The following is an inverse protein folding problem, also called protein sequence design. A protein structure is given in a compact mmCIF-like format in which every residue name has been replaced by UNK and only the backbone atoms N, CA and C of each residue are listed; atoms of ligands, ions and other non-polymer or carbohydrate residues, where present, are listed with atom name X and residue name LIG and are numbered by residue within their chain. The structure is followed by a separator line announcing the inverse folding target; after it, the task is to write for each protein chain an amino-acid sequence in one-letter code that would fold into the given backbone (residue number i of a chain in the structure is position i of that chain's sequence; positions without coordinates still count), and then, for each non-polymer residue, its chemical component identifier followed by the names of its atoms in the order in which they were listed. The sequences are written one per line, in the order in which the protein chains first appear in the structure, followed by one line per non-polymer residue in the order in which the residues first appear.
data_IF_917541493566
#
_entry.id   IF_917541493566
#
_cell.length_a   1.000
_cell.length_b   1.000
_cell.length_c   1.000
_cell.angle_alpha   90.00
_cell.angle_beta   90.00
_cell.angle_gamma   90.00
#
_symmetry.space_group_name_H-M   'P 1'
#
loop_
_entity.id
_entity.type
_entity.pdbx_description
1 polymer ?
#
# COMPACT_ATOMS: atom_id res chain seq x y z
N UNK A 1 -7.54 -21.99 -16.61
CA UNK A 1 -8.19 -22.42 -16.50
C UNK A 1 -9.66 -21.37 -17.37
N UNK A 2 -10.69 -22.36 -17.41
CA UNK A 2 -12.12 -21.67 -17.67
C UNK A 2 -12.82 -20.63 -16.55
N UNK A 3 -12.86 -19.84 -16.91
CA UNK A 3 -14.02 -18.75 -15.92
C UNK A 3 -15.20 -19.08 -16.18
N UNK A 4 -16.34 -18.64 -14.87
CA UNK A 4 -17.86 -18.80 -15.25
C UNK A 4 -18.18 -17.63 -16.11
N UNK A 5 -17.89 -16.20 -15.26
CA UNK A 5 -18.28 -15.18 -15.58
C UNK A 5 -17.34 -13.96 -16.13
N UNK A 6 -15.67 -14.30 -16.32
CA UNK A 6 -14.96 -13.21 -16.41
C UNK A 6 -14.61 -13.79 -18.11
N UNK A 7 -14.60 -12.76 -18.78
CA UNK A 7 -14.15 -13.02 -20.34
C UNK A 7 -12.77 -13.08 -20.66
N UNK A 8 -12.07 -14.04 -20.94
CA UNK A 8 -10.93 -13.72 -21.47
C UNK A 8 -10.72 -12.97 -22.62
N UNK A 9 -9.88 -12.38 -23.30
CA UNK A 9 -9.89 -11.52 -24.34
C UNK A 9 -9.45 -12.51 -25.39
N UNK A 10 -10.16 -12.14 -26.37
CA UNK A 10 -9.13 -13.13 -27.43
C UNK A 10 -7.25 -12.98 -28.20
N UNK A 11 -7.49 -11.47 -28.06
CA UNK A 11 -6.13 -11.24 -27.99
C UNK A 11 -4.94 -10.84 -26.81
N UNK A 12 -4.44 -11.37 -27.10
CA UNK A 12 -3.20 -10.70 -25.47
C UNK A 12 -2.64 -12.27 -25.18
N UNK A 13 -1.67 -12.00 -24.26
CA UNK A 13 -0.52 -13.20 -23.86
C UNK A 13 -0.63 -12.53 -22.32
N UNK A 14 -0.52 -13.78 -21.53
CA UNK A 14 -0.29 -13.22 -19.93
C UNK A 14 0.76 -13.05 -19.56
N UNK A 15 1.43 -12.18 -19.26
CA UNK A 15 2.69 -11.81 -17.88
C UNK A 15 3.07 -13.14 -17.25
N UNK A 16 4.05 -13.48 -17.24
CA UNK A 16 4.75 -14.83 -16.50
C UNK A 16 5.58 -14.26 -15.78
N UNK A 17 5.53 -14.45 -14.48
CA UNK A 17 6.87 -14.95 -13.31
C UNK A 17 7.25 -15.86 -13.16
N UNK A 18 9.19 -16.38 -13.51
CA UNK A 18 9.86 -17.47 -13.59
C UNK A 18 10.53 -17.52 -12.59
N UNK A 19 10.84 -17.86 -11.61
CA UNK A 19 12.03 -18.02 -11.04
C UNK A 19 12.92 -15.92 -10.39
N UNK A 20 11.73 -15.27 -10.31
CA UNK A 20 11.56 -13.77 -10.00
C UNK A 20 11.52 -12.87 -11.10
N UNK A 21 11.88 -13.29 -12.23
CA UNK A 21 11.68 -12.76 -13.78
C UNK A 21 10.55 -12.77 -14.25
N UNK A 22 10.30 -11.38 -14.42
CA UNK A 22 8.38 -11.08 -15.44
C UNK A 22 9.15 -11.00 -16.53
N UNK A 23 8.25 -12.28 -17.48
CA UNK A 23 8.32 -11.76 -19.16
C UNK A 23 7.36 -11.16 -19.50
N UNK A 24 6.92 -9.93 -19.99
CA UNK A 24 6.05 -8.84 -20.37
C UNK A 24 5.83 -9.40 -21.81
N UNK A 25 4.58 -9.78 -22.47
CA UNK A 25 4.41 -9.74 -24.05
C UNK A 25 4.40 -8.74 -24.41
N UNK A 26 4.53 -8.55 -26.05
CA UNK A 26 4.06 -6.80 -26.40
C UNK A 26 2.39 -6.89 -26.31
N UNK A 27 1.93 -7.95 -26.19
CA UNK A 27 0.00 -7.18 -25.64
C UNK A 27 -0.25 -8.11 -24.36
N UNK A 28 -0.25 -7.65 -23.12
CA UNK A 28 -0.42 -8.38 -22.14
C UNK A 28 -1.47 -7.92 -21.92
N UNK A 29 -2.58 -9.45 -21.40
CA UNK A 29 -3.46 -9.32 -20.84
C UNK A 29 -3.43 -8.91 -18.76
N UNK A 30 -4.10 -7.60 -18.75
CA UNK A 30 -3.96 -6.94 -17.43
C UNK A 30 -5.53 -7.00 -17.05
N UNK A 31 -5.82 -7.91 -16.09
CA UNK A 31 -7.16 -7.85 -15.12
C UNK A 31 -7.39 -6.19 -14.34
N UNK A 32 -8.66 -5.92 -14.80
CA UNK A 32 -9.09 -4.52 -13.97
C UNK A 32 -10.18 -5.01 -13.09
N UNK A 33 -10.36 -4.22 -11.83
CA UNK A 33 -11.61 -4.39 -11.31
C UNK A 33 -11.84 -2.71 -11.49
N UNK A 34 -12.92 -2.21 -11.62
CA UNK A 34 -13.54 -1.05 -12.23
C UNK A 34 -13.72 -0.26 -10.78
N UNK A 35 -14.26 -1.32 -9.67
CA UNK A 35 -14.52 -0.51 -8.64
C UNK A 35 -15.94 -0.04 -8.25
N UNK A 36 -16.02 0.77 -7.39
CA UNK A 36 -17.06 1.24 -6.58
C UNK A 36 -17.55 2.60 -6.52
N UNK A 37 -18.19 3.07 -6.18
CA UNK A 37 -18.68 4.63 -6.71
C UNK A 37 -18.28 5.58 -7.86
N UNK A 38 -17.12 6.12 -7.49
CA UNK A 38 -16.40 7.07 -8.80
C UNK A 38 -15.55 5.99 -9.63
N UNK A 39 -15.46 4.70 -9.11
CA UNK A 39 -14.44 3.76 -9.89
C UNK A 39 -15.28 3.74 -11.13
N UNK A 40 -16.69 3.81 -11.36
CA UNK A 40 -17.23 4.00 -12.96
C UNK A 40 -16.60 4.92 -13.69
N UNK A 41 -16.48 6.30 -13.20
CA UNK A 41 -15.89 7.20 -13.99
C UNK A 41 -14.73 7.27 -14.15
N UNK A 42 -13.99 6.73 -13.40
CA UNK A 42 -12.53 6.68 -13.34
C UNK A 42 -11.88 5.64 -14.28
N UNK A 43 -12.35 4.93 -14.33
CA UNK A 43 -11.63 3.71 -15.11
C UNK A 43 -11.48 3.55 -16.15
N UNK A 44 -12.50 3.81 -16.38
CA UNK A 44 -12.58 4.05 -18.46
C UNK A 44 -11.58 5.46 -18.67
N UNK A 45 -11.47 6.25 -18.20
CA UNK A 45 -10.32 7.46 -18.30
C UNK A 45 -9.20 6.57 -17.79
N UNK A 46 -9.16 6.23 -17.29
CA UNK A 46 -7.64 5.50 -16.69
C UNK A 46 -7.11 4.40 -18.02
N UNK A 47 -7.93 3.71 -18.33
CA UNK A 47 -7.94 3.00 -19.96
C UNK A 47 -7.46 3.69 -20.70
N UNK A 48 -8.46 4.63 -21.27
CA UNK A 48 -7.99 5.72 -21.85
C UNK A 48 -6.70 6.39 -22.02
N UNK A 49 -6.13 6.41 -20.90
CA UNK A 49 -4.80 7.37 -21.01
C UNK A 49 -3.66 6.56 -20.92
N UNK A 50 -4.13 5.32 -20.76
CA UNK A 50 -2.78 3.64 -20.29
C UNK A 50 -3.06 3.58 -22.05
N UNK A 51 -4.03 3.42 -22.51
CA UNK A 51 -3.78 2.89 -24.23
C UNK A 51 -2.98 4.16 -24.98
N UNK A 52 -3.47 5.18 -24.86
CA UNK A 52 -2.57 6.30 -25.46
C UNK A 52 -1.30 6.20 -25.68
N UNK A 53 -0.89 6.45 -23.99
CA UNK A 53 0.23 6.48 -23.78
C UNK A 53 1.51 5.16 -24.32
N UNK A 54 0.59 4.07 -24.05
CA UNK A 54 1.37 2.81 -24.67
C UNK A 54 1.49 3.35 -26.26
N UNK A 55 0.30 3.45 -26.82
CA UNK A 55 0.37 3.94 -28.50
C UNK A 55 1.31 4.96 -28.98
N UNK A 56 1.79 6.03 -27.88
CA UNK A 56 2.77 7.46 -28.15
C UNK A 56 3.75 6.59 -27.80
N UNK A 57 4.14 5.58 -26.64
CA UNK A 57 5.52 5.27 -26.57
C UNK A 57 6.16 3.99 -27.84
N UNK A 58 5.35 3.42 -28.26
CA UNK A 58 5.71 2.10 -29.07
C UNK A 58 4.57 1.81 -30.57
N UNK A 59 3.97 2.44 -30.65
CA UNK A 59 2.59 2.38 -31.93
C UNK A 59 1.97 1.33 -32.11
N UNK A 60 2.14 0.70 -33.40
CA UNK A 60 1.07 -0.27 -33.23
C UNK A 60 2.34 -1.93 -32.63
N UNK A 61 3.53 -1.33 -32.39
CA UNK A 61 4.47 -2.66 -31.78
C UNK A 61 4.06 -3.21 -30.28
N UNK A 62 3.06 -2.92 -29.74
CA UNK A 62 2.41 -3.11 -28.24
C UNK A 62 1.43 -2.65 -27.63
N UNK A 63 0.09 -3.17 -27.42
CA UNK A 63 -0.92 -2.85 -26.80
C UNK A 63 -1.44 -3.49 -25.80
N UNK A 64 -2.11 -3.23 -25.14
CA UNK A 64 -2.96 -3.92 -24.01
C UNK A 64 -4.04 -4.71 -23.97
N UNK A 65 -4.30 -6.00 -23.58
CA UNK A 65 -5.20 -6.38 -23.77
C UNK A 65 -6.64 -6.15 -22.12
N UNK A 66 -7.32 -5.25 -22.14
CA UNK A 66 -7.99 -5.51 -20.65
C UNK A 66 -8.84 -6.95 -20.33
N UNK A 67 -8.83 -7.00 -19.35
CA UNK A 67 -9.94 -8.34 -18.90
C UNK A 67 -10.41 -7.83 -17.32
N UNK A 68 -11.52 -7.84 -17.77
CA UNK A 68 -12.82 -7.61 -16.07
C UNK A 68 -12.73 -8.20 -15.82
N UNK A 69 -12.29 -8.23 -14.47
CA UNK A 69 -12.68 -8.80 -13.33
C UNK A 69 -13.62 -8.55 -12.00
N UNK A 70 -14.39 -8.91 -11.48
CA UNK A 70 -15.21 -8.17 -10.53
C UNK A 70 -14.78 -8.46 -8.91
N UNK A 71 -14.97 -7.02 -8.29
CA UNK A 71 -15.18 -7.25 -6.74
C UNK A 71 -15.93 -6.30 -6.46
N UNK A 72 -16.43 -5.95 -5.05
CA UNK A 72 -17.17 -5.00 -4.25
C UNK A 72 -18.69 -4.96 -5.14
N UNK A 73 -19.38 -4.23 -5.59
CA UNK A 73 -20.94 -3.73 -5.37
C UNK A 73 -21.29 -4.51 -7.13
N UNK A 74 -20.38 -4.11 -7.93
CA UNK A 74 -20.38 -4.69 -9.31
C UNK A 74 -20.19 -6.20 -9.12
N UNK A 75 -19.55 -6.98 -8.34
CA UNK A 75 -19.70 -8.70 -8.00
C UNK A 75 -20.70 -8.43 -7.50
N UNK A 76 -21.59 -8.77 -6.59
CA UNK A 76 -22.75 -9.03 -6.55
C UNK A 76 -24.05 -8.83 -7.27
N UNK A 77 -24.06 -7.93 -8.38
CA UNK A 77 -24.83 -7.66 -9.47
C UNK A 77 -24.54 -9.35 -10.53
N UNK A 78 -23.64 -9.55 -10.53
CA UNK A 78 -22.49 -10.40 -11.92
C UNK A 78 -23.10 -11.96 -11.31
N UNK A 79 -22.59 -12.09 -9.85
CA UNK A 79 -22.28 -12.98 -9.53
C UNK A 79 -23.40 -13.85 -8.19
N UNK A 80 -24.36 -12.66 -7.35
CA UNK A 80 -25.40 -12.60 -6.83
C UNK A 80 -25.15 -12.05 -5.19
N UNK A 81 -25.98 -11.60 -4.13
CA UNK A 81 -26.36 -10.31 -3.59
C UNK A 81 -25.08 -10.32 -2.97
N UNK A 82 -24.69 -11.58 -2.32
CA UNK A 82 -23.71 -11.40 -1.05
C UNK A 82 -22.15 -12.37 -1.43
N UNK A 83 -21.92 -12.26 -3.07
CA UNK A 83 -20.89 -12.27 -3.37
C UNK A 83 -19.96 -11.03 -3.88
N UNK A 84 -18.98 -11.08 -3.09
CA UNK A 84 -18.51 -9.42 -3.37
C UNK A 84 -16.93 -9.82 -3.50
N UNK A 85 -16.42 -11.09 -3.60
CA UNK A 85 -15.07 -11.13 -3.78
C UNK A 85 -14.89 -12.83 -4.10
N UNK A 86 -15.26 -13.08 -5.74
CA UNK A 86 -15.35 -14.47 -6.03
C UNK A 86 -14.08 -14.89 -6.15
N UNK A 87 -13.96 -16.08 -6.05
CA UNK A 87 -12.81 -17.24 -5.85
C UNK A 87 -12.70 -17.26 -7.47
N UNK A 88 -12.86 -16.94 -8.76
CA UNK A 88 -12.69 -17.00 -10.14
C UNK A 88 -11.74 -15.14 -10.02
N UNK A 89 -12.08 -14.39 -9.48
CA UNK A 89 -11.48 -13.04 -9.39
C UNK A 89 -10.35 -13.20 -9.15
N UNK A 90 -10.20 -13.97 -7.31
CA UNK A 90 -8.89 -14.31 -6.66
C UNK A 90 -7.77 -15.28 -7.79
N UNK A 91 -8.40 -16.64 -8.56
CA UNK A 91 -7.60 -16.91 -9.51
C UNK A 91 -7.11 -16.33 -10.69
N UNK A 92 -8.02 -15.07 -11.10
CA UNK A 92 -7.11 -14.81 -12.43
C UNK A 92 -6.50 -13.62 -11.98
N UNK A 93 -6.02 -13.08 -10.74
CA UNK A 93 -4.99 -11.83 -10.25
C UNK A 93 -3.94 -12.84 -9.92
N UNK A 94 -3.59 -13.95 -9.19
CA UNK A 94 -2.70 -15.11 -9.43
C UNK A 94 -2.75 -15.48 -10.68
N UNK A 95 -2.95 -15.74 -11.71
CA UNK A 95 -2.73 -16.36 -12.79
C UNK A 95 -2.39 -15.45 -13.78
N UNK A 96 -2.64 -13.88 -13.87
CA UNK A 96 -2.44 -12.88 -14.65
C UNK A 96 -0.94 -12.11 -13.95
N UNK A 97 -0.72 -12.37 -12.84
CA UNK A 97 0.72 -11.89 -12.32
C UNK A 97 0.58 -10.26 -11.98
N UNK A 98 -0.10 -9.48 -13.00
CA UNK A 98 0.07 -7.63 -12.50
C UNK A 98 -1.61 -7.46 -13.28
N UNK A 99 -2.24 -6.67 -12.05
CA UNK A 99 -3.29 -6.24 -11.96
C UNK A 99 -3.73 -4.71 -11.84
N UNK A 100 -4.44 -4.12 -12.24
CA UNK A 100 -4.77 -3.00 -11.56
C UNK A 100 -6.72 -2.91 -11.06
N UNK A 101 -6.40 -1.73 -10.01
CA UNK A 101 -8.26 -1.95 -9.60
C UNK A 101 -8.72 -0.48 -9.35
N UNK A 102 -9.54 0.13 -8.96
CA UNK A 102 -10.55 0.67 -8.60
C UNK A 102 -10.90 0.82 -7.32
N UNK A 103 -11.41 2.25 -6.52
CA UNK A 103 -11.55 1.67 -4.98
C UNK A 103 -12.75 1.44 -4.94
N UNK A 104 -12.86 0.53 -3.79
CA UNK A 104 -13.38 -0.71 -3.61
C UNK A 104 -14.68 0.51 -1.84
N UNK A 105 -16.02 0.06 -1.58
CA UNK A 105 -16.07 0.45 -0.36
C UNK A 105 -16.45 -1.23 0.71
N UNK A 106 -15.87 -0.86 1.60
CA UNK A 106 -16.18 -1.55 2.53
C UNK A 106 -17.73 -1.54 3.15
N UNK A 107 -18.35 -2.69 2.89
CA UNK A 107 -19.92 -2.79 3.61
C UNK A 107 -19.59 -2.27 5.04
N UNK A 108 -20.44 -1.35 5.45
CA UNK A 108 -21.02 -1.07 6.53
C UNK A 108 -21.76 -2.02 7.53
N UNK A 109 -21.56 -2.99 8.35
CA UNK A 109 -22.15 -4.06 9.36
C UNK A 109 -22.14 -5.45 8.54
N UNK A 110 -22.27 -6.58 9.30
CA UNK A 110 -22.06 -7.28 8.95
C UNK A 110 -20.92 -8.33 9.37
N UNK A 111 -20.12 -7.47 9.57
CA UNK A 111 -18.51 -8.64 9.87
C UNK A 111 -17.94 -8.58 9.08
N UNK A 112 -17.98 -8.32 7.39
CA UNK A 112 -17.52 -8.60 6.15
C UNK A 112 -16.31 -7.45 6.49
N UNK A 113 -14.90 -7.98 6.62
CA UNK A 113 -13.72 -6.99 6.45
C UNK A 113 -13.50 -6.63 5.49
N UNK A 114 -12.99 -5.43 5.25
CA UNK A 114 -12.17 -4.79 4.05
C UNK A 114 -12.08 -5.48 3.13
N UNK A 115 -12.44 -5.27 1.71
CA UNK A 115 -12.43 -6.21 0.69
C UNK A 115 -10.49 -5.93 0.29
N UNK A 116 -10.31 -4.63 0.53
CA UNK A 116 -8.38 -4.12 0.32
C UNK A 116 -7.47 -4.97 1.40
N UNK A 117 -8.31 -5.69 2.25
CA UNK A 117 -7.70 -5.85 3.18
C UNK A 117 -7.89 -7.45 3.09
N UNK A 118 -8.59 -8.33 2.73
CA UNK A 118 -9.18 -9.35 2.33
C UNK A 118 -8.02 -9.65 1.17
N UNK A 119 -7.47 -8.61 -0.18
CA UNK A 119 -7.23 -8.59 -1.57
C UNK A 119 -5.60 -8.96 -0.37
N UNK A 120 -4.91 -7.79 -0.30
CA UNK A 120 -3.70 -8.00 0.57
C UNK A 120 -3.56 -8.87 0.79
N UNK A 121 -4.27 -9.80 1.62
CA UNK A 121 -4.02 -11.01 2.81
C UNK A 121 -4.21 -12.00 2.09
N UNK A 122 -4.73 -12.42 1.19
CA UNK A 122 -5.14 -13.49 0.24
C UNK A 122 -4.29 -13.96 -0.74
N UNK A 123 -3.74 -13.04 -0.92
CA UNK A 123 -2.70 -12.90 -2.01
C UNK A 123 -1.38 -12.55 -1.85
N UNK A 124 -0.79 -12.58 -0.08
CA UNK A 124 0.14 -12.14 0.52
C UNK A 124 1.05 -10.40 -0.46
N UNK A 125 0.23 -9.19 -0.51
CA UNK A 125 0.86 -8.52 -1.31
C UNK A 125 1.14 -8.08 -0.26
N UNK A 126 2.33 -8.14 0.63
CA UNK A 126 3.14 -7.69 1.95
C UNK A 126 3.64 -6.06 1.85
N UNK A 127 3.82 -5.58 0.64
CA UNK A 127 4.38 -4.23 0.26
C UNK A 127 3.30 -3.67 -0.60
N UNK A 128 2.66 -2.28 0.29
CA UNK A 128 2.00 -1.39 -0.27
C UNK A 128 2.86 -0.37 -0.23
N UNK A 129 3.35 -0.01 -1.77
CA UNK A 129 4.29 0.77 -2.41
C UNK A 129 3.56 2.32 -2.60
N UNK A 130 3.74 3.20 -1.78
CA UNK A 130 3.28 4.79 -2.45
C UNK A 130 4.22 5.71 -2.41
N UNK A 131 4.22 6.39 -3.96
CA UNK A 131 5.02 6.99 -4.56
C UNK A 131 4.47 8.30 -3.89
N UNK A 132 5.18 9.24 -3.65
CA UNK A 132 4.70 10.58 -3.75
C UNK A 132 5.69 11.54 -4.03
N UNK A 133 5.14 12.47 -5.17
CA UNK A 133 5.74 13.40 -5.67
C UNK A 133 4.69 14.56 -6.27
N UNK A 134 5.67 15.58 -5.69
CA UNK A 134 4.68 17.12 -6.37
C UNK A 134 5.03 16.82 -7.67
N UNK A 135 3.74 17.66 -8.79
CA UNK A 135 3.39 17.73 -10.12
C UNK A 135 3.21 18.99 -10.52
N UNK A 136 4.11 19.82 -11.17
CA UNK A 136 3.91 21.17 -11.72
C UNK A 136 2.54 21.66 -11.76
N UNK A 137 2.22 22.48 -11.11
CA UNK A 137 0.71 23.51 -11.76
C UNK A 137 -0.46 22.43 -10.47
N UNK A 138 -0.03 21.67 -9.86
CA UNK A 138 -1.01 20.97 -8.68
C UNK A 138 -1.09 22.17 -7.49
N UNK A 139 -2.05 22.50 -7.43
CA UNK A 139 -2.28 23.19 -5.44
C UNK A 139 -1.35 22.32 -4.94
N UNK A 140 -1.11 23.04 -3.62
CA UNK A 140 0.18 22.57 -2.59
C UNK A 140 -0.29 23.68 -1.27
N UNK A 141 -0.43 23.05 -0.05
CA UNK A 141 -0.55 23.80 1.34
C UNK A 141 0.90 24.25 1.40
N UNK A 142 1.65 23.51 0.91
CA UNK A 142 3.30 23.09 1.65
C UNK A 142 3.80 24.54 0.46
N UNK A 143 5.05 25.34 1.38
CA UNK A 143 5.70 26.27 0.50
C UNK A 143 6.17 25.57 -0.33
N UNK A 144 7.14 24.81 -0.27
CA UNK A 144 7.93 23.83 -1.56
C UNK A 144 7.56 23.23 -1.48
N UNK A 145 6.38 22.42 -2.47
CA UNK A 145 6.35 21.26 -2.91
C UNK A 145 7.38 20.70 -3.74
N UNK A 146 7.75 21.20 -4.62
CA UNK A 146 8.86 20.23 -5.21
C UNK A 146 9.76 19.53 -4.52
N UNK A 147 9.95 20.14 -3.23
CA UNK A 147 11.26 19.57 -2.47
C UNK A 147 10.93 17.62 -1.71
N UNK A 148 9.00 17.82 -2.28
CA UNK A 148 8.85 16.06 -1.78
C UNK A 148 8.62 15.21 -2.79
N UNK A 149 9.47 14.16 -2.81
CA UNK A 149 9.81 13.05 -3.95
C UNK A 149 10.23 11.72 -2.66
N UNK A 150 9.39 11.22 -2.03
CA UNK A 150 9.44 10.32 -1.26
C UNK A 150 8.64 9.15 -1.84
N UNK A 151 8.97 8.04 -1.00
CA UNK A 151 8.22 6.58 -1.77
C UNK A 151 8.44 5.34 -0.36
N UNK A 152 7.09 5.45 0.13
CA UNK A 152 6.49 4.56 1.08
C UNK A 152 6.82 3.42 0.93
N UNK A 153 7.16 2.23 1.71
CA UNK A 153 7.16 1.14 1.61
C UNK A 153 6.28 0.67 3.02
N UNK A 154 4.80 0.70 2.88
CA UNK A 154 3.62 -0.12 3.72
C UNK A 154 4.10 -1.24 3.90
N UNK A 155 4.16 -1.83 5.34
CA UNK A 155 3.76 -3.26 5.38
C UNK A 155 2.21 -3.38 5.24
N UNK A 156 1.81 -4.70 4.48
CA UNK A 156 0.68 -4.43 4.25
C UNK A 156 0.14 -5.98 4.93
N UNK A 157 0.17 -6.46 5.72
CA UNK A 157 -0.08 -7.72 6.16
C UNK A 157 -0.42 -8.44 7.88
N UNK A 158 0.53 -7.25 8.43
CA UNK A 158 0.59 -7.27 9.82
C UNK A 158 -0.52 -5.93 10.61
N UNK A 159 0.34 -5.44 11.60
CA UNK A 159 0.07 -4.43 12.60
C UNK A 159 -1.70 -4.94 13.24
N UNK A 160 -2.25 -3.82 13.32
CA UNK A 160 -3.80 -3.61 14.19
C UNK A 160 -4.79 -4.23 12.64
N UNK A 161 -3.88 -3.97 11.48
CA UNK A 161 -4.81 -4.61 10.28
C UNK A 161 -5.34 -5.80 10.53
N UNK A 162 -4.29 -6.70 11.26
CA UNK A 162 -4.44 -8.30 11.10
C UNK A 162 -5.86 -8.59 11.68
N UNK A 163 -6.43 -7.42 11.75
CA UNK A 163 -7.69 -7.44 12.87
C UNK A 163 -8.36 -8.39 14.15
N UNK A 164 -7.26 -8.75 14.61
CA UNK A 164 -7.74 -9.28 15.92
C UNK A 164 -8.00 -8.46 17.24
N UNK A 165 -9.48 -8.15 17.39
CA UNK A 165 -9.85 -7.29 18.04
C UNK A 165 -11.45 -7.95 18.85
N UNK A 166 -11.35 -7.44 20.16
CA UNK A 166 -12.62 -8.01 21.22
C UNK A 166 -13.59 -7.03 21.32
N UNK A 167 -14.71 -6.92 21.35
CA UNK A 167 -15.32 -5.65 21.57
C UNK A 167 -15.78 -5.59 22.93
N UNK A 168 -16.28 -4.49 23.91
CA UNK A 168 -15.80 -4.23 25.01
C UNK A 168 -17.05 -4.86 26.17
N UNK A 169 -18.16 -5.62 25.49
CA UNK A 169 -18.95 -5.86 26.07
C UNK A 169 -19.07 -7.22 25.60
N UNK A 170 -17.60 -8.17 25.19
CA UNK A 170 -17.62 -9.62 24.83
C UNK A 170 -16.92 -10.45 25.90
N UNK A 171 -17.81 -11.65 25.88
CA UNK A 171 -17.20 -12.73 26.90
C UNK A 171 -15.61 -12.75 26.57
N UNK A 172 -14.97 -12.50 25.16
CA UNK A 172 -13.68 -12.87 24.83
C UNK A 172 -13.15 -11.73 25.45
N UNK A 173 -13.17 -10.67 25.48
CA UNK A 173 -12.79 -9.45 25.84
C UNK A 173 -12.53 -9.65 27.40
N UNK A 174 -13.66 -9.68 28.23
CA UNK A 174 -13.39 -10.22 29.44
C UNK A 174 -12.37 -11.46 30.44
N UNK A 175 -12.11 -12.56 29.28
CA UNK A 175 -11.47 -13.74 29.24
C UNK A 175 -10.00 -13.18 28.61
N UNK A 176 -9.94 -12.48 27.99
CA UNK A 176 -8.53 -11.91 27.85
C UNK A 176 -7.77 -10.80 28.86
N UNK A 177 -8.36 -10.15 29.40
CA UNK A 177 -8.43 -9.00 30.66
C UNK A 177 -7.50 -9.87 31.84
N UNK A 178 -8.82 -10.97 32.27
CA UNK A 178 -8.21 -12.11 32.95
C UNK A 178 -7.00 -12.98 32.96
N UNK A 179 -6.85 -13.40 31.92
CA UNK A 179 -5.25 -14.11 31.22
C UNK A 179 -4.45 -13.24 31.60
N UNK A 180 -4.93 -12.03 31.16
CA UNK A 180 -3.20 -11.37 31.14
C UNK A 180 -3.30 -10.15 32.57
N UNK A 181 -4.02 -10.19 33.20
CA UNK A 181 -4.02 -10.36 35.07
C UNK A 181 -3.53 -11.38 35.82
N UNK A 182 -4.26 -12.51 36.11
CA UNK A 182 -3.84 -13.69 36.24
C UNK A 182 -2.78 -14.35 36.47
N UNK A 183 -2.26 -14.25 34.30
CA UNK A 183 -1.53 -15.27 34.20
C UNK A 183 0.20 -14.77 33.88
N UNK A 184 -0.20 -12.80 32.95
CA UNK A 184 0.68 -12.30 32.69
C UNK A 184 1.16 -11.01 33.91
N UNK A 185 0.45 -11.01 35.19
CA UNK A 185 0.60 -9.94 35.83
C UNK A 185 0.46 -8.19 35.26
N UNK A 186 -0.33 -7.79 34.47
CA UNK A 186 -0.68 -6.71 33.78
C UNK A 186 -1.95 -6.31 34.42
N UNK A 187 -1.48 -5.30 35.38
CA UNK A 187 -2.34 -4.66 35.90
C UNK A 187 -2.33 -2.91 35.45
N UNK A 188 -1.90 -2.79 34.35
CA UNK A 188 -1.83 -1.68 33.16
C UNK A 188 -3.24 -1.02 32.71
N UNK A 189 -4.19 -2.12 32.74
CA UNK A 189 -5.33 -2.08 32.19
C UNK A 189 -6.54 -1.22 33.10
N UNK A 190 -6.21 -0.07 32.93
CA UNK A 190 -7.14 0.97 34.42
C UNK A 190 -8.80 0.83 34.60
N UNK A 191 -9.18 0.10 33.37
CA UNK A 191 -10.48 0.34 33.56
C UNK A 191 -10.72 -1.28 32.94
N UNK A 192 -10.88 -2.00 33.44
CA UNK A 192 -10.61 -3.40 32.88
C UNK A 192 -12.08 -3.86 32.80
N UNK A 193 -13.16 -3.32 33.45
CA UNK A 193 -14.29 -3.47 32.34
C UNK A 193 -14.75 -3.09 31.87
N UNK A 194 -15.77 -3.75 30.80
CA UNK A 194 -16.01 -3.41 29.57
C UNK A 194 -14.98 -2.59 28.60
N UNK A 195 -13.94 -3.23 28.46
CA UNK A 195 -12.57 -2.79 27.78
C UNK A 195 -13.04 -3.21 26.32
N UNK A 196 -12.48 -2.72 25.11
CA UNK A 196 -12.43 -3.16 23.72
C UNK A 196 -10.60 -3.37 23.79
N UNK A 197 -10.49 -4.75 23.40
CA UNK A 197 -8.81 -4.78 23.49
C UNK A 197 -8.85 -5.42 21.79
N UNK A 198 -7.15 -4.79 21.18
CA UNK A 198 -7.27 -5.23 19.78
C UNK A 198 -5.26 -6.03 20.17
N UNK A 199 -4.94 -6.72 19.32
CA UNK A 199 -3.60 -7.31 19.23
C UNK A 199 -3.03 -6.63 18.00
N UNK A 200 -1.64 -6.21 18.05
CA UNK A 200 -0.60 -5.65 17.33
C UNK A 200 0.41 -6.56 17.11
N UNK A 201 0.32 -7.51 15.94
CA UNK A 201 1.53 -9.00 15.92
C UNK A 201 2.31 -7.51 15.01
N UNK A 202 3.90 -7.16 14.94
CA UNK A 202 4.70 -7.55 14.14
C UNK A 202 5.82 -8.19 14.26
N UNK A 203 6.04 -9.32 13.48
CA UNK A 203 7.32 -10.10 13.13
C UNK A 203 8.31 -9.76 12.57
N UNK A 204 9.62 -10.48 12.70
CA UNK A 204 10.70 -10.09 12.05
C UNK A 204 10.75 -10.55 11.02
N UNK A 205 10.21 -11.43 10.60
CA UNK A 205 9.80 -12.08 8.77
C UNK A 205 9.08 -11.26 7.98
N UNK A 206 7.88 -10.72 8.66
CA UNK A 206 7.34 -9.60 8.02
C UNK A 206 7.68 -7.84 7.62
N UNK A 207 8.73 -7.79 9.30
CA UNK A 207 9.42 -6.82 8.79
C UNK A 207 10.47 -7.13 7.96
N UNK A 208 11.27 -7.92 8.35
CA UNK A 208 12.87 -8.05 7.68
C UNK A 208 12.59 -7.85 5.82
N UNK A 209 11.28 -9.04 5.14
CA UNK A 209 10.95 -8.78 3.77
C UNK A 209 10.74 -7.70 3.31
N UNK A 210 9.57 -6.81 4.09
CA UNK A 210 9.89 -5.41 3.71
C UNK A 210 10.87 -4.54 3.54
N UNK A 211 11.57 -4.34 4.99
CA UNK A 211 12.91 -3.36 4.52
C UNK A 211 13.82 -3.98 3.66
N UNK A 212 13.61 -5.53 2.91
CA UNK A 212 14.48 -5.75 1.89
C UNK A 212 13.52 -5.21 0.70
N UNK A 213 12.91 -5.26 0.51
CA UNK A 213 11.90 -4.68 -0.75
C UNK A 213 12.36 -3.13 -1.26
N UNK A 214 12.46 -2.05 0.34
CA UNK A 214 12.86 -0.98 0.44
C UNK A 214 14.10 -0.53 -0.09
N UNK A 215 15.05 -1.69 0.92
CA UNK A 215 16.67 -1.34 -0.03
C UNK A 215 16.88 -1.47 -1.00
N UNK A 216 16.60 -3.03 -1.83
CA UNK A 216 16.63 -3.30 -3.32
C UNK A 216 15.90 -2.16 -4.14
N UNK A 217 14.82 -1.42 -3.83
CA UNK A 217 14.24 -0.40 -4.33
C UNK A 217 15.22 0.83 -4.22
N UNK A 218 15.97 0.84 -3.44
CA UNK A 218 16.56 2.24 -3.09
C UNK A 218 17.98 2.09 -3.84
N UNK A 219 17.95 0.78 -4.02
CA UNK A 219 19.94 0.20 -4.84
C UNK A 219 18.99 0.40 -6.79
N UNK A 220 17.90 -0.45 -6.78
CA UNK A 220 17.32 0.15 -8.56
C UNK A 220 17.08 1.26 -8.76
N UNK A 221 16.62 2.47 -8.11
CA UNK A 221 16.55 3.67 -8.18
C UNK A 221 17.37 4.62 -7.84
N UNK A 222 18.43 3.94 -7.44
CA UNK A 222 19.79 5.35 -6.78
C UNK A 222 19.24 5.84 -6.23
N UNK A 223 18.58 5.75 -5.06
CA UNK A 223 17.90 6.65 -3.77
C UNK A 223 19.18 6.92 -2.93
N UNK A 224 18.69 7.59 -2.44
CA UNK A 224 20.54 8.23 -1.22
C UNK A 224 20.02 7.31 0.21
N UNK A 225 19.05 7.13 0.63
CA UNK A 225 18.27 6.69 2.13
C UNK A 225 16.87 6.10 2.21
N UNK A 226 17.33 4.84 2.93
CA UNK A 226 16.28 4.03 3.29
C UNK A 226 15.60 4.64 5.06
N UNK A 227 14.48 5.19 5.61
CA UNK A 227 14.00 5.77 6.80
C UNK A 227 12.87 4.68 7.45
N UNK A 228 13.51 4.05 8.34
CA UNK A 228 12.39 3.50 9.63
C UNK A 228 11.72 4.36 10.37
N UNK A 229 10.57 4.61 10.41
CA UNK A 229 9.89 5.39 10.46
C UNK A 229 8.71 4.34 11.51
N UNK A 230 8.81 4.50 13.00
CA UNK A 230 8.37 3.98 14.10
C UNK A 230 8.10 4.31 15.10
N UNK A 231 7.41 4.00 16.42
CA UNK A 231 7.28 4.68 17.44
C UNK A 231 7.50 3.85 18.63
N UNK A 232 8.76 3.31 18.60
CA UNK A 232 10.03 1.86 19.44
C UNK A 232 9.95 2.69 20.83
N UNK A 233 9.74 3.70 20.73
CA UNK A 233 9.96 4.27 22.23
C UNK A 233 9.04 4.04 23.24
N UNK A 234 7.64 3.85 22.60
CA UNK A 234 6.65 3.44 23.91
C UNK A 234 6.61 1.80 23.10
N UNK A 235 6.40 1.49 22.09
CA UNK A 235 6.26 -0.16 21.78
C UNK A 235 7.43 -0.71 21.25
N UNK A 236 8.20 -1.26 22.83
CA UNK A 236 9.66 -1.47 22.19
C UNK A 236 9.67 -2.83 21.56
N UNK A 237 8.58 -3.98 21.92
CA UNK A 237 8.45 -5.09 21.42
C UNK A 237 7.83 -5.19 20.05
N UNK A 238 7.34 -4.10 19.88
CA UNK A 238 6.97 -4.09 18.10
C UNK A 238 7.72 -3.67 17.57
N UNK A 239 6.96 -2.07 17.33
CA UNK A 239 7.57 -0.72 16.78
C UNK A 239 9.44 -0.51 17.06
N UNK A 240 9.17 -1.33 17.91
CA UNK A 240 11.13 -0.99 18.33
C UNK A 240 11.72 -2.53 17.40
N UNK A 241 11.30 -3.48 17.57
CA UNK A 241 11.68 -4.53 17.05
C UNK A 241 11.46 -4.41 15.70
N UNK A 242 10.62 -3.42 15.34
CA UNK A 242 10.62 -3.26 13.58
C UNK A 242 12.11 -2.81 13.38
N UNK A 243 12.26 -1.57 14.29
CA UNK A 243 13.35 -0.39 14.05
C UNK A 243 14.84 -1.74 13.92
N UNK A 244 14.71 -2.47 14.89
CA UNK A 244 16.15 -3.18 15.27
C UNK A 244 16.71 -4.03 14.16
N UNK A 245 15.16 -4.95 13.75
CA UNK A 245 15.17 -5.54 12.62
C UNK A 245 15.36 -5.49 10.87
N UNK A 246 15.30 -4.19 11.17
CA UNK A 246 15.86 -3.43 9.94
C UNK A 246 17.29 -2.84 10.00
N UNK A 247 17.96 -3.08 10.85
CA UNK A 247 18.93 -2.73 10.81
C UNK A 247 20.22 -3.72 10.89
N UNK A 248 19.23 -4.76 11.61
CA UNK A 248 20.20 -6.23 11.42
C UNK A 248 19.81 -6.65 9.98
N UNK A 249 19.19 -6.72 9.03
CA UNK A 249 19.03 -6.94 7.97
C UNK A 249 20.01 -6.14 6.78
N UNK A 250 20.11 -4.83 7.42
CA UNK A 250 21.08 -3.98 6.82
C UNK A 250 22.43 -4.89 6.92
N UNK A 251 22.86 -5.07 8.22
CA UNK A 251 24.31 -5.56 8.55
C UNK A 251 23.83 -7.03 7.69
N UNK A 252 23.31 -7.96 7.88
CA UNK A 252 23.42 -9.57 7.72
C UNK A 252 23.06 -9.78 5.93
N UNK A 253 22.58 -9.20 5.29
CA UNK A 253 21.93 -9.07 3.93
C UNK A 253 22.59 -8.28 3.33
N UNK A 254 22.85 -6.91 3.12
CA UNK A 254 23.55 -5.71 2.98
C UNK A 254 25.08 -5.19 2.88
N UNK A 255 25.73 -6.01 3.60
CA UNK A 255 27.31 -6.21 4.00
C UNK A 255 27.44 -4.05 4.89
N UNK A 256 26.25 -3.92 5.57
CA UNK A 256 26.27 -2.82 6.52
C UNK A 256 27.24 -2.21 7.42
N UNK A 257 27.42 -1.51 7.63
CA UNK A 257 28.44 -0.72 8.95
C UNK A 257 27.94 0.35 9.73
N UNK A 258 27.98 0.75 10.62
CA UNK A 258 27.98 2.09 11.23
C UNK A 258 28.13 3.31 10.29
N UNK A 259 27.23 4.11 10.60
CA UNK A 259 27.30 5.26 10.10
C UNK A 259 27.88 6.14 11.25
N UNK A 260 29.22 7.03 11.27
CA UNK A 260 30.40 8.01 12.00
C UNK A 260 29.79 7.26 13.55
N UNK A 261 30.19 5.64 13.82
CA UNK A 261 29.74 5.61 14.69
C UNK A 261 28.27 4.81 15.37
N UNK A 262 27.53 5.33 14.69
CA UNK A 262 26.31 5.10 14.86
C UNK A 262 24.91 6.17 15.18
N UNK A 263 24.01 5.77 15.81
CA UNK A 263 23.19 4.53 15.66
C UNK A 263 22.87 4.81 13.80
N UNK A 264 22.65 4.95 13.32
CA UNK A 264 22.75 4.84 11.73
C UNK A 264 23.36 4.03 11.00
N UNK A 265 23.12 3.59 10.01
CA UNK A 265 23.41 2.44 9.57
C UNK A 265 24.29 2.99 7.84
N UNK A 266 25.00 2.71 6.95
CA UNK A 266 24.79 2.13 5.51
C UNK A 266 24.86 1.41 5.06
N UNK A 267 24.86 1.07 3.59
CA UNK A 267 25.66 -0.05 3.03
C UNK A 267 25.58 0.39 1.48
N UNK A 268 26.48 -0.47 0.53
CA UNK A 268 27.05 0.47 -0.65
C UNK A 268 26.02 -0.16 -1.74
N UNK A 269 25.31 0.93 -2.44
CA UNK A 269 24.83 0.62 -3.80
C UNK A 269 25.51 -0.41 -4.84
N UNK A 270 25.77 -1.33 -4.47
CA UNK A 270 26.27 -2.35 -5.59
C UNK A 270 26.76 -1.71 -7.43
N UNK A 271 25.43 -1.01 -7.55
CA UNK A 271 25.43 -0.46 -9.38
C UNK A 271 26.74 0.57 -9.70
N UNK A 272 27.20 1.27 -8.28
CA UNK A 272 27.39 2.65 -8.57
C UNK A 272 28.54 3.34 -7.39
N UNK A 273 28.46 1.87 -6.17
CA UNK A 273 29.35 2.75 -5.07
C UNK A 273 28.96 3.62 -4.23
N UNK A 274 27.71 4.37 -4.46
CA UNK A 274 27.22 5.34 -3.66
C UNK A 274 27.14 4.94 -2.04
N UNK A 275 26.60 5.96 -1.23
CA UNK A 275 26.66 5.09 0.34
C UNK A 275 24.90 5.42 -0.32
N UNK A 276 24.02 4.61 0.24
CA UNK A 276 22.65 4.27 0.92
C UNK A 276 22.60 4.25 2.64
N UNK A 277 22.08 5.50 2.93
CA UNK A 277 21.99 5.47 4.62
C UNK A 277 20.88 4.82 4.81
N UNK A 278 20.79 3.76 5.89
CA UNK A 278 19.61 3.41 6.83
C UNK A 278 19.80 4.01 8.13
N UNK A 279 18.48 4.71 8.00
CA UNK A 279 18.38 5.62 10.06
C UNK A 279 16.84 5.05 10.34
N UNK A 280 16.40 5.95 11.27
CA UNK A 280 15.46 5.71 11.71
C UNK A 280 14.65 7.02 12.65
N UNK A 281 13.74 7.39 12.36
CA UNK A 281 12.96 8.15 13.08
C UNK A 281 11.41 8.40 13.84
N UNK A 282 11.43 8.60 14.94
CA UNK A 282 9.79 8.78 15.91
C UNK A 282 9.15 8.62 14.70
N UNK A 283 7.83 8.75 14.51
CA UNK A 283 6.43 8.83 13.73
C UNK A 283 6.11 10.11 13.93
N UNK A 284 6.20 10.63 15.22
CA UNK A 284 5.18 12.47 15.44
C UNK A 284 6.48 13.01 14.97
N UNK A 285 7.60 12.89 15.47
CA UNK A 285 8.87 13.55 14.68
C UNK A 285 8.87 13.48 13.17
N UNK A 286 8.71 12.36 12.67
CA UNK A 286 8.49 12.29 11.38
C UNK A 286 7.54 13.33 10.67
N UNK A 287 6.02 13.17 11.08
CA UNK A 287 5.28 14.09 10.62
C UNK A 287 5.59 15.73 10.55
N UNK A 288 6.37 16.16 11.93
CA UNK A 288 7.00 17.32 11.87
C UNK A 288 8.08 17.49 10.81
N UNK A 289 9.14 16.69 10.22
CA UNK A 289 10.52 16.93 10.16
C UNK A 289 10.01 16.89 8.38
N UNK A 290 9.23 15.98 8.17
CA UNK A 290 8.57 15.99 6.64
C UNK A 290 8.08 17.62 5.93
N UNK A 291 7.70 18.10 6.81
CA UNK A 291 6.67 19.88 6.75
C UNK A 291 8.42 20.67 6.52
N UNK A 292 9.37 20.63 7.73
CA UNK A 292 10.21 21.36 7.81
C UNK A 292 11.68 21.01 7.04
N UNK A 293 11.42 19.75 6.57
CA UNK A 293 13.05 19.11 6.12
C UNK A 293 12.70 18.37 4.91
N UNK A 294 11.76 17.97 4.22
CA UNK A 294 11.32 17.01 3.02
C UNK A 294 12.30 16.40 2.65
N UNK A 295 13.60 17.37 2.24
CA UNK A 295 14.85 16.95 1.19
C UNK A 295 15.72 15.68 1.87
N UNK A 296 16.06 15.63 3.34
CA UNK A 296 16.21 14.90 4.22
C UNK A 296 15.94 13.31 3.99
N UNK A 297 14.32 13.26 3.17
CA UNK A 297 13.68 11.94 3.28
C UNK A 297 13.48 11.33 1.76
N UNK A 298 13.80 10.08 1.72
CA UNK A 298 14.17 9.44 0.26
C UNK A 298 12.69 8.17 0.18
N UNK A 299 13.34 7.09 0.34
CA UNK A 299 12.92 5.99 0.90
C UNK A 299 12.65 5.89 2.24
N UNK A 300 11.10 5.45 2.95
CA UNK A 300 10.42 5.01 4.05
C UNK A 300 10.05 3.09 4.17
N UNK A 301 10.44 3.21 5.08
CA UNK A 301 9.83 2.12 5.41
C UNK A 301 9.12 1.79 6.70
N UNK A 302 8.07 1.46 6.70
CA UNK A 302 7.27 1.74 8.33
C UNK A 302 6.15 0.53 8.59
N UNK A 303 5.82 -0.01 9.53
CA UNK A 303 4.42 -0.52 9.78
C UNK A 303 3.19 -0.24 9.39
N UNK A 304 1.87 -1.15 8.70
CA UNK A 304 0.94 -1.05 8.73
C UNK A 304 0.16 0.43 8.82
N UNK A 305 -0.55 0.58 9.98
CA UNK A 305 -0.89 1.60 10.47
C UNK A 305 -0.25 3.02 10.52
N UNK A 306 1.03 2.98 10.59
CA UNK A 306 1.76 4.27 10.06
C UNK A 306 1.90 4.49 9.63
N UNK A 307 2.30 3.88 8.19
CA UNK A 307 2.11 3.59 6.78
C UNK A 307 1.00 4.21 6.60
N UNK A 308 -0.20 3.98 6.47
CA UNK A 308 -1.50 4.84 6.09
C UNK A 308 -1.33 5.78 6.84
N UNK A 309 -1.39 6.29 7.89
CA UNK A 309 -1.02 8.01 8.22
C UNK A 309 -0.45 8.67 7.46
N UNK A 310 1.02 8.11 7.52
CA UNK A 310 1.61 8.90 6.68
C UNK A 310 1.63 9.00 5.62
N UNK A 311 1.32 8.14 4.54
CA UNK A 311 0.70 8.10 3.26
C UNK A 311 -0.14 9.23 2.75
N UNK A 312 -0.98 9.73 3.43
CA UNK A 312 -2.09 10.79 3.62
C UNK A 312 -1.81 11.59 3.66
N UNK A 313 -1.07 12.31 4.56
CA UNK A 313 0.16 13.20 5.10
C UNK A 313 0.81 13.61 3.70
N UNK A 314 1.93 13.04 3.66
CA UNK A 314 2.68 12.94 2.65
C UNK A 314 1.71 13.09 0.91
N UNK A 315 0.69 12.54 0.85
CA UNK A 315 -0.08 13.13 -0.33
C UNK A 315 -0.60 14.82 -0.44
N UNK A 316 -1.18 14.97 0.82
CA UNK A 316 -1.93 16.20 1.43
C UNK A 316 -1.01 17.49 1.09
N UNK A 317 0.67 16.75 1.32
CA UNK A 317 1.81 18.14 1.25
C UNK A 317 1.70 17.88 -0.49
N UNK A 318 1.41 17.25 -1.58
CA UNK A 318 1.78 17.37 -3.13
C UNK A 318 0.93 17.74 -3.30
N UNK A 319 -0.68 17.87 -3.08
CA UNK A 319 -1.85 18.26 -3.51
C UNK A 319 -3.22 17.68 -3.04
N UNK A 320 -3.23 16.45 -2.43
CA UNK A 320 -4.17 15.43 -1.91
C UNK A 320 -3.82 13.88 -2.54
N UNK A 321 -5.01 13.23 -1.68
CA UNK A 321 -5.08 11.73 -1.95
C UNK A 321 -5.07 11.37 -3.47
N UNK A 322 -5.86 12.11 -4.47
CA UNK A 322 -6.70 11.73 -5.35
C UNK A 322 -5.54 12.05 -6.57
N UNK A 323 -4.40 12.11 -6.19
CA UNK A 323 -3.22 11.95 -7.16
C UNK A 323 -2.04 11.17 -6.69
N UNK A 324 -2.49 10.68 -5.62
CA UNK A 324 -1.30 9.62 -4.93
C UNK A 324 -1.64 8.27 -5.54
N UNK A 325 -0.91 8.00 -6.10
CA UNK A 325 -0.66 6.34 -6.68
C UNK A 325 -0.78 5.15 -5.69
N UNK A 326 -0.58 4.15 -6.04
CA UNK A 326 -0.69 2.87 -5.43
C UNK A 326 -0.19 1.48 -6.08
N UNK A 327 0.56 0.65 -5.03
CA UNK A 327 0.73 -1.03 -5.96
C UNK A 327 0.73 -1.70 -4.35
N UNK A 328 0.10 -2.60 -4.15
CA UNK A 328 0.58 -3.85 -3.73
C UNK A 328 0.78 -5.46 -3.95
N UNK A 329 2.57 -5.31 -3.41
CA UNK A 329 2.77 -6.15 -4.14
C UNK A 329 3.55 -7.10 -3.35
N UNK A 330 3.19 -8.42 -3.73
CA UNK A 330 3.77 -9.16 -3.08
C UNK A 330 4.81 -10.48 -3.87
N UNK A 331 5.26 -11.53 -3.77
CA UNK A 331 6.25 -12.26 -4.08
C UNK A 331 5.71 -12.85 -6.14
N UNK A 332 4.73 -13.20 -6.20
CA UNK A 332 3.98 -13.75 -6.98
C UNK A 332 2.88 -12.55 -8.01
N UNK A 333 2.31 -11.64 -7.24
CA UNK A 333 1.32 -11.06 -8.06
C UNK A 333 1.76 -9.37 -7.84
N UNK A 334 1.04 -8.60 -8.47
CA UNK A 334 1.21 -6.85 -7.94
C UNK A 334 -0.19 -6.16 -8.81
N UNK A 335 -0.77 -5.76 -7.60
CA UNK A 335 -2.21 -5.09 -7.87
C UNK A 335 -2.13 -3.57 -7.57
N UNK A 336 -1.94 -2.85 -8.97
CA UNK A 336 -1.83 -1.24 -8.80
C UNK A 336 -3.24 -0.85 -8.46
N UNK A 337 -3.46 0.03 -7.56
CA UNK A 337 -4.84 0.96 -6.91
C UNK A 337 -4.26 2.24 -7.09
N UNK A 338 -6.12 3.28 -7.16
CA UNK A 338 -5.90 4.75 -6.42
C UNK A 338 -5.84 4.51 -4.92
N UNK A 339 -5.14 5.11 -4.38
CA UNK A 339 -4.97 4.97 -2.83
C UNK A 339 -6.75 5.53 -2.23
N UNK A 340 -7.48 6.64 -2.96
CA UNK A 340 -8.54 7.28 -2.72
C UNK A 340 -9.19 6.47 -2.57
N UNK A 341 -10.71 6.84 -1.90
CA UNK A 341 -12.40 6.25 -1.59
C UNK A 341 -12.76 6.68 -2.62
N UNK A 342 -13.99 5.49 -2.56
CA UNK A 342 -15.31 5.44 -3.36
C UNK A 342 -16.02 6.77 -3.46
N UNK A 343 -15.83 7.90 -2.66
CA UNK A 343 -16.45 8.76 -3.20
C UNK A 343 -17.90 9.18 -3.88
N UNK A 344 -18.74 7.85 -3.16
CA UNK A 344 -20.22 7.98 -4.54
C UNK A 344 -21.08 8.89 -4.29
N UNK A 345 -20.95 9.70 -3.53
CA UNK A 345 -21.67 11.03 -3.72
C UNK A 345 -21.82 11.57 -5.28
N UNK A 346 -20.35 11.46 -5.97
CA UNK A 346 -19.97 12.01 -6.70
C UNK A 346 -19.84 11.06 -8.44
N UNK A 347 -20.10 10.14 -7.49
CA UNK A 347 -20.68 8.52 -9.04
C UNK A 347 -21.37 9.26 -9.86
N UNK A 348 -20.97 9.10 -11.06
CA UNK A 348 -21.53 9.37 -12.82
C UNK A 348 -21.71 10.52 -12.72
N UNK A 349 -21.04 11.54 -11.58
CA UNK A 349 -21.25 12.93 -12.07
C UNK A 349 -20.20 13.78 -12.87
N UNK A 350 -19.08 13.10 -13.50
CA UNK A 350 -17.73 13.62 -14.43
C UNK A 350 -17.13 14.69 -13.37
N UNK A 351 -17.08 14.43 -11.99
CA UNK A 351 -16.47 15.89 -10.96
C UNK A 351 -15.06 15.54 -10.51
N UNK A 352 -14.97 13.83 -11.04
CA UNK A 352 -13.60 13.31 -10.34
C UNK A 352 -12.74 13.75 -11.47
N UNK A 353 -11.29 13.99 -11.29
CA UNK A 353 -9.89 13.97 -11.91
C UNK A 353 -9.57 12.55 -11.37
N UNK A 354 -9.10 11.91 -12.65
CA UNK A 354 -8.36 10.48 -12.11
C UNK A 354 -6.75 11.21 -11.54
N UNK A 355 -6.35 11.97 -11.66
CA UNK A 355 -5.13 12.66 -11.08
C UNK A 355 -5.29 13.82 -10.09
N UNK A 356 -6.35 14.08 -9.83
CA UNK A 356 -6.86 15.32 -9.02
C UNK A 356 -8.45 14.66 -8.15
N UNK A 357 -8.32 14.70 -6.98
CA UNK A 357 -9.59 14.34 -6.09
C UNK A 357 -10.06 15.31 -5.31
N UNK A 358 -8.76 16.39 -5.03
CA UNK A 358 -9.02 17.63 -4.81
C UNK A 358 -10.07 19.00 -5.36
N UNK A 359 -10.41 19.84 -4.66
CA UNK A 359 -11.60 20.81 -5.49
C UNK A 359 -10.24 21.08 -6.77
N UNK A 360 -10.78 21.36 -7.65
CA UNK A 360 -10.29 22.17 -8.67
C UNK A 360 -9.92 23.19 -8.44
N UNK A 361 -8.83 24.43 -8.62
CA UNK A 361 -8.64 25.42 -8.21
C UNK A 361 -9.61 25.87 -9.46
N UNK A 362 -10.57 25.43 -10.55
CA UNK A 362 -11.95 26.15 -10.94
C UNK A 362 -12.91 26.18 -9.81
N UNK A 363 -13.07 25.41 -9.11
CA UNK A 363 -14.14 25.40 -8.37
C UNK A 363 -14.21 26.11 -7.16
N UNK A 364 -13.50 26.96 -6.94
CA UNK A 364 -13.78 28.54 -6.43
C UNK A 364 -13.91 28.36 -4.57
N UNK A 365 -12.57 28.19 -4.73
CA UNK A 365 -12.64 28.74 -2.60
C UNK A 365 -13.22 30.26 -2.57
#
# INVERSE_FOLDING_TARGET
MSYKKIKIPELGKKITLKDGVLTVPNNPIIPFIEGDGIGSDITPAMIDVVDAAVEKAYGEKKSISWMEIYCGEKSTKVYGKDEWLPDETLDALREYVVSIKGPLTTPVGGGIRSLNVSLRQILDLYVCLRPVRWFTGVPSPVKVPGDVDMVIFRENSEDIYAGVEFASDSKESAELVTILQDKFNVDQIRFPQNVGLGVKPISEEGTKRLVKRAFEYAIEQDRSSVTLVHKGNIMKFTEGAFRDWGYELCREEFDGDDLDGGPWHYFINPNNGRKIIVKDVICDAFLQQILLRPREYDVIATMNLNGDYLSDALAAMVGGIGIAPGANIGDEAAMFEATHGTAPKYAGLDKVCLLYTSPSPRDGW
#
